data_IF_530408807522
#
_entry.id   IF_530408807522
#
_cell.length_a   1.000
_cell.length_b   1.000
_cell.length_c   1.000
_cell.angle_alpha   90.00
_cell.angle_beta   90.00
_cell.angle_gamma   90.00
#
_symmetry.space_group_name_H-M   'P 1'
#
loop_
_entity.id
_entity.type
_entity.pdbx_description
1 polymer ?
#
# COMPACT_ATOMS: atom_id res chain seq x y z
N UNK A 1 -8.20 -0.35 18.22
CA UNK A 1 -8.11 -1.77 18.83
C UNK A 1 -7.54 -2.72 17.76
N UNK A 2 -6.65 -3.44 18.15
CA UNK A 2 -6.03 -4.44 16.70
C UNK A 2 -6.88 -5.91 17.11
N UNK A 3 -7.85 -5.98 15.69
CA UNK A 3 -8.57 -7.65 15.72
C UNK A 3 -7.94 -8.74 15.55
N UNK A 4 -7.15 -9.23 16.66
CA UNK A 4 -6.64 -9.99 16.71
C UNK A 4 -7.79 -11.67 16.35
N UNK A 5 -9.03 -11.13 16.59
CA UNK A 5 -10.00 -12.65 16.69
C UNK A 5 -10.35 -12.45 15.36
N UNK A 6 -9.78 -12.19 13.87
CA UNK A 6 -9.96 -12.28 12.71
C UNK A 6 -8.94 -13.77 12.60
N UNK A 7 -7.75 -14.14 13.07
CA UNK A 7 -6.86 -14.91 12.67
C UNK A 7 -7.58 -16.46 13.06
N UNK A 8 -7.17 -17.16 11.94
CA UNK A 8 -7.14 -18.86 11.97
C UNK A 8 -6.62 -19.65 13.39
N UNK A 9 -6.92 -19.99 13.47
CA UNK A 9 -6.17 -21.07 14.38
C UNK A 9 -4.44 -21.89 14.10
N UNK A 10 -3.82 -20.93 14.58
CA UNK A 10 -2.26 -20.86 14.09
C UNK A 10 -1.85 -19.47 13.43
N UNK A 11 -2.72 -19.04 12.85
CA UNK A 11 -2.82 -18.01 12.12
C UNK A 11 -1.25 -17.27 12.09
N UNK A 12 -0.67 -16.30 11.48
CA UNK A 12 0.33 -15.47 11.60
C UNK A 12 -0.49 -14.16 11.26
N UNK A 13 -0.22 -13.35 12.43
CA UNK A 13 0.04 -11.85 12.43
C UNK A 13 1.19 -10.64 11.92
N UNK A 14 1.06 -10.46 10.79
CA UNK A 14 2.16 -9.80 10.05
C UNK A 14 1.50 -8.50 10.22
N UNK A 15 2.51 -7.49 11.48
CA UNK A 15 2.76 -6.47 11.39
C UNK A 15 3.66 -5.42 10.42
N UNK A 16 3.48 -4.74 9.65
CA UNK A 16 4.47 -3.77 8.68
C UNK A 16 4.09 -2.42 8.50
N UNK A 17 4.27 -1.37 8.57
CA UNK A 17 4.22 0.34 8.55
C UNK A 17 3.71 0.38 9.61
N UNK A 18 3.46 1.76 9.94
CA UNK A 18 3.27 3.13 11.02
C UNK A 18 1.68 4.23 10.55
N UNK A 19 1.44 3.58 9.61
CA UNK A 19 0.53 4.40 8.61
C UNK A 19 -0.80 5.07 9.58
N UNK A 20 -1.24 4.79 10.75
CA UNK A 20 -2.43 4.80 11.07
C UNK A 20 -1.74 5.00 12.67
N UNK A 21 0.00 5.55 12.98
CA UNK A 21 0.51 5.37 13.75
C UNK A 21 1.10 4.41 14.41
N UNK A 22 2.12 4.22 15.96
CA UNK A 22 2.81 3.39 16.37
C UNK A 22 1.80 2.18 17.05
N UNK A 23 1.75 0.92 16.37
CA UNK A 23 1.01 0.02 17.18
C UNK A 23 1.02 0.02 18.67
N UNK A 24 0.47 0.07 19.66
CA UNK A 24 0.68 0.09 21.17
C UNK A 24 0.88 -1.34 21.55
N UNK A 25 1.99 -1.31 22.38
CA UNK A 25 2.43 -2.37 23.12
C UNK A 25 0.96 -3.27 23.49
N UNK A 26 1.12 -4.59 23.38
CA UNK A 26 0.19 -5.37 24.03
C UNK A 26 0.36 -6.94 24.80
N UNK A 27 -0.03 -7.45 25.65
CA UNK A 27 0.16 -8.46 26.33
C UNK A 27 -0.04 -9.99 25.18
N UNK A 28 1.64 -10.38 24.99
CA UNK A 28 1.68 -11.59 23.78
C UNK A 28 0.61 -12.70 24.40
N UNK A 29 0.11 -12.75 25.74
CA UNK A 29 -0.78 -14.07 26.17
C UNK A 29 -1.99 -13.58 25.24
N UNK A 30 -1.87 -12.44 24.52
CA UNK A 30 -3.50 -12.00 23.93
C UNK A 30 -3.53 -13.12 22.62
N UNK A 31 -2.17 -13.46 22.22
CA UNK A 31 -2.21 -14.63 21.23
C UNK A 31 -2.84 -15.88 21.26
N UNK A 32 -3.06 -16.01 22.49
CA UNK A 32 -3.46 -17.55 23.06
C UNK A 32 -4.60 -18.35 22.23
N UNK A 33 -5.51 -17.26 22.54
CA UNK A 33 -6.74 -18.14 22.00
C UNK A 33 -6.48 -18.83 20.79
N UNK A 34 -5.68 -18.16 19.74
CA UNK A 34 -5.57 -18.98 18.53
C UNK A 34 -4.06 -19.91 18.46
N UNK A 35 -3.47 -19.46 19.09
CA UNK A 35 -1.91 -20.00 19.17
C UNK A 35 -1.49 -19.30 18.13
N UNK A 36 -1.73 -18.58 18.15
CA UNK A 36 -1.32 -17.41 16.82
C UNK A 36 0.54 -16.76 16.57
N UNK A 37 0.97 -16.64 16.24
CA UNK A 37 2.35 -16.39 15.64
C UNK A 37 2.32 -14.52 15.42
N UNK A 38 3.35 -14.30 15.64
CA UNK A 38 3.24 -12.44 15.10
C UNK A 38 4.83 -12.08 14.98
N UNK A 39 5.07 -11.22 13.76
CA UNK A 39 5.78 -10.93 13.57
C UNK A 39 5.98 -9.22 12.91
N UNK A 40 7.15 -8.61 13.16
CA UNK A 40 7.09 -7.19 12.41
C UNK A 40 8.77 -6.92 11.37
N UNK A 41 8.34 -7.76 10.37
CA UNK A 41 9.02 -7.21 9.15
C UNK A 41 9.73 -6.09 8.62
N UNK A 42 10.72 -5.80 8.86
CA UNK A 42 11.24 -4.76 7.89
C UNK A 42 11.77 -4.99 6.51
N UNK A 43 11.83 -4.59 5.79
CA UNK A 43 11.54 -4.75 4.10
C UNK A 43 13.69 -5.18 4.05
N UNK A 44 14.24 -4.16 4.55
CA UNK A 44 15.73 -4.24 4.32
C UNK A 44 16.27 -5.81 4.88
N UNK A 45 15.92 -6.46 6.16
CA UNK A 45 15.79 -7.70 6.16
C UNK A 45 15.62 -8.89 5.29
N UNK A 46 14.54 -8.65 4.66
CA UNK A 46 14.69 -9.63 3.00
C UNK A 46 14.97 -9.12 1.49
N UNK A 47 15.97 -8.27 1.82
CA UNK A 47 16.94 -7.70 0.49
C UNK A 47 18.01 -7.19 0.75
N UNK A 48 18.90 -7.99 2.23
CA UNK A 48 19.70 -7.30 2.53
C UNK A 48 21.31 -6.91 2.26
N UNK A 49 21.14 -8.42 0.93
CA UNK A 49 22.12 -8.64 -0.17
C UNK A 49 21.94 -8.25 -1.46
N UNK A 50 22.61 -7.46 -2.37
CA UNK A 50 22.46 -7.43 -4.02
C UNK A 50 21.45 -8.60 -4.76
N UNK A 51 22.24 -9.91 -4.26
CA UNK A 51 21.44 -10.74 -5.25
C UNK A 51 20.21 -11.11 -4.71
N UNK A 52 19.78 -10.69 -3.43
CA UNK A 52 18.15 -10.71 -2.78
C UNK A 52 17.47 -9.53 -3.35
N UNK A 53 18.05 -8.81 -3.41
CA UNK A 53 17.24 -7.38 -3.83
C UNK A 53 17.22 -7.66 -5.24
N UNK A 54 17.67 -7.87 -6.46
CA UNK A 54 17.79 -8.28 -7.63
C UNK A 54 16.92 -9.64 -8.06
N UNK A 55 16.75 -10.18 -7.12
CA UNK A 55 15.60 -12.05 -7.40
C UNK A 55 14.21 -11.43 -7.09
N UNK A 56 13.92 -10.93 -5.96
CA UNK A 56 12.53 -9.93 -5.64
C UNK A 56 12.27 -9.00 -6.95
N UNK A 57 13.29 -7.85 -6.88
CA UNK A 57 12.73 -7.00 -8.18
C UNK A 57 12.84 -7.73 -9.32
N UNK A 58 13.22 -8.77 -9.44
CA UNK A 58 12.94 -9.62 -10.93
C UNK A 58 11.58 -10.09 -10.59
N UNK A 59 10.95 -10.90 -9.62
CA UNK A 59 9.76 -11.23 -9.59
C UNK A 59 8.88 -10.24 -9.51
N UNK A 60 8.75 -9.27 -9.21
CA UNK A 60 8.01 -8.47 -9.22
C UNK A 60 7.30 -7.92 -10.68
N UNK A 61 8.49 -7.37 -11.51
CA UNK A 61 8.50 -6.59 -12.41
C UNK A 61 8.10 -8.08 -13.88
N UNK A 62 8.45 -9.11 -13.42
CA UNK A 62 7.80 -10.25 -14.56
C UNK A 62 6.25 -10.69 -13.96
N UNK A 63 5.96 -10.29 -12.80
CA UNK A 63 4.23 -10.07 -12.96
C UNK A 63 3.63 -9.10 -13.54
N UNK A 64 4.12 -7.84 -12.94
CA UNK A 64 3.57 -6.95 -13.89
C UNK A 64 3.63 -7.18 -15.44
N UNK A 65 4.69 -7.73 -16.11
CA UNK A 65 4.93 -7.81 -17.64
C UNK A 65 3.58 -9.09 -17.84
N UNK A 66 3.55 -9.78 -16.96
CA UNK A 66 2.35 -11.23 -17.13
C UNK A 66 1.23 -10.98 -17.36
N UNK A 67 1.10 -9.86 -16.44
CA UNK A 67 -0.19 -8.65 -16.12
C UNK A 67 -0.75 -9.81 -14.74
N UNK A 68 0.06 -10.61 -14.25
CA UNK A 68 -0.48 -10.84 -12.59
C UNK A 68 -0.80 -9.91 -11.89
N UNK A 69 0.11 -8.92 -12.15
CA UNK A 69 -0.05 -7.83 -10.76
C UNK A 69 0.02 -6.73 -12.04
N UNK A 70 -1.68 -5.56 -11.75
CA UNK A 70 -2.20 -4.64 -12.04
C UNK A 70 -1.45 -3.54 -11.28
N UNK A 71 -1.09 -2.26 -11.41
CA UNK A 71 -0.74 -1.95 -11.00
C UNK A 71 -1.32 0.27 -11.29
N UNK A 72 -1.81 0.30 -10.19
CA UNK A 72 -3.43 2.08 -10.36
C UNK A 72 -1.73 3.21 -10.04
N UNK A 73 -2.35 3.99 -11.01
CA UNK A 73 -1.39 5.34 -10.37
C UNK A 73 -2.87 6.34 -10.43
N UNK A 74 -2.59 6.02 -9.27
CA UNK A 74 -3.99 7.21 -8.18
C UNK A 74 -3.87 8.93 -8.77
N UNK A 75 -2.56 9.12 -8.63
CA UNK A 75 -2.22 10.51 -9.16
C UNK A 75 -0.94 10.89 -9.32
N UNK A 76 -0.62 11.69 -10.43
CA UNK A 76 0.62 12.00 -10.79
C UNK A 76 0.85 13.38 -9.91
N UNK A 77 2.24 14.29 -9.38
CA UNK A 77 2.73 15.42 -9.55
C UNK A 77 4.06 15.50 -9.85
N UNK A 78 4.56 16.92 -9.96
CA UNK A 78 5.50 17.48 -10.13
C UNK A 78 6.60 17.57 -9.02
N UNK A 79 7.78 17.40 -9.03
CA UNK A 79 8.53 17.74 -7.79
C UNK A 79 7.93 18.60 -6.87
N UNK A 80 8.25 19.85 -7.70
CA UNK A 80 7.46 20.96 -6.37
C UNK A 80 6.83 20.87 -5.65
N UNK A 81 5.43 19.87 -5.98
CA UNK A 81 4.25 20.00 -5.38
C UNK A 81 4.32 18.71 -4.78
N UNK A 82 5.60 18.51 -3.51
CA UNK A 82 5.83 17.28 -2.89
C UNK A 82 5.22 17.83 -1.41
N UNK A 83 4.91 18.98 -1.04
CA UNK A 83 4.13 19.16 0.29
C UNK A 83 2.53 18.99 -0.22
N UNK A 84 1.76 19.12 -1.58
CA UNK A 84 0.99 18.26 -1.56
C UNK A 84 0.40 17.20 -1.76
N UNK A 85 1.62 16.22 -2.20
CA UNK A 85 1.39 14.92 -2.10
C UNK A 85 1.91 14.02 -0.81
N UNK A 86 2.18 15.04 -0.09
CA UNK A 86 2.10 14.60 1.91
C UNK A 86 1.15 14.89 2.41
N UNK A 87 0.06 16.17 2.46
CA UNK A 87 -0.76 16.39 2.26
C UNK A 87 -1.70 15.36 2.10
N UNK A 88 -1.72 14.79 0.54
CA UNK A 88 -2.47 13.53 -0.21
C UNK A 88 -2.63 12.61 0.45
N UNK A 89 -1.34 11.98 1.02
CA UNK A 89 -1.11 10.68 1.65
C UNK A 89 -1.22 10.61 2.98
N UNK A 90 -1.56 11.55 3.79
CA UNK A 90 -1.60 11.82 5.50
C UNK A 90 -2.94 11.79 5.57
N UNK A 91 -3.97 12.47 4.82
CA UNK A 91 -5.23 12.43 4.75
C UNK A 91 -5.83 11.30 4.34
N UNK A 92 -5.27 10.29 3.66
CA UNK A 92 -5.78 9.29 3.06
C UNK A 92 -6.52 8.99 2.33
N UNK A 93 -6.26 10.20 1.09
CA UNK A 93 -6.83 10.58 0.02
C UNK A 93 -6.53 9.16 -0.66
N UNK A 94 -5.12 8.53 -0.83
CA UNK A 94 -4.44 7.38 -2.01
C UNK A 94 -5.80 5.88 -1.23
N UNK A 95 -5.84 6.01 -0.31
CA UNK A 95 -6.55 4.99 0.32
C UNK A 95 -8.10 4.44 -0.42
N UNK A 96 -8.36 5.28 -1.29
CA UNK A 96 -9.91 5.60 -1.64
C UNK A 96 -10.08 4.91 -3.03
N UNK A 97 -9.31 4.12 -3.98
CA UNK A 97 -8.80 4.07 -4.97
C UNK A 97 -9.40 2.46 -5.33
N UNK A 98 -10.82 1.87 -5.20
CA UNK A 98 -11.00 0.69 -5.50
C UNK A 98 -11.69 0.19 -7.26
N UNK A 99 -10.65 -0.56 -7.54
CA UNK A 99 -11.42 -1.27 -9.23
C UNK A 99 -10.92 0.09 -10.16
N UNK A 100 -10.18 0.77 -10.13
CA UNK A 100 -9.70 1.84 -10.81
C UNK A 100 -10.78 2.97 -10.54
N UNK A 101 -11.46 3.55 -9.61
CA UNK A 101 -12.59 4.35 -9.25
C UNK A 101 -12.27 4.83 -7.64
N UNK A 102 -12.00 6.07 -7.74
CA UNK A 102 -12.20 7.20 -6.63
C UNK A 102 -13.68 7.05 -6.03
N UNK A 103 -13.14 6.78 -4.06
CA UNK A 103 -14.42 6.47 -3.80
C UNK A 103 -14.71 8.00 -2.71
N UNK A 104 -15.45 8.52 -2.40
CA UNK A 104 -15.42 9.73 -1.97
C UNK A 104 -15.34 8.92 -0.21
N UNK A 105 -14.56 9.57 0.70
CA UNK A 105 -14.33 9.46 2.33
C UNK A 105 -15.56 9.74 2.73
N UNK A 106 -16.69 9.00 3.26
CA UNK A 106 -17.51 9.46 3.85
C UNK A 106 -17.04 10.00 5.26
N UNK A 107 -17.29 11.46 5.12
CA UNK A 107 -17.77 12.26 6.43
C UNK A 107 -18.65 13.29 6.28
N UNK A 108 -19.28 13.03 7.19
CA UNK A 108 -20.57 13.92 7.60
C UNK A 108 -22.09 14.25 6.67
N UNK A 109 -23.30 14.37 7.43
CA UNK A 109 -24.44 13.97 6.62
C UNK A 109 -25.25 15.62 6.43
N UNK A 110 -24.07 16.44 5.91
CA UNK A 110 -24.67 17.66 4.92
C UNK A 110 -24.91 17.93 3.44
N UNK A 111 -25.27 17.00 3.05
CA UNK A 111 -25.72 16.74 1.70
C UNK A 111 -25.92 17.62 0.25
N UNK A 112 -24.64 17.75 0.20
CA UNK A 112 -23.95 18.73 -0.77
C UNK A 112 -22.83 18.00 -1.73
N UNK A 113 -23.44 17.52 -2.72
CA UNK A 113 -22.56 16.65 -3.66
C UNK A 113 -21.89 18.03 -4.47
N UNK A 114 -20.82 18.15 -4.56
CA UNK A 114 -19.89 18.82 -5.86
C UNK A 114 -19.32 17.73 -6.76
N UNK A 115 -20.16 17.02 -7.78
CA UNK A 115 -19.28 16.37 -8.73
C UNK A 115 -18.48 17.11 -9.65
N UNK A 116 -17.10 16.77 -8.68
CA UNK A 116 -15.97 17.62 -9.68
C UNK A 116 -15.32 15.86 -10.52
N UNK A 117 -15.78 15.44 -11.78
CA UNK A 117 -15.43 14.91 -12.36
C UNK A 117 -13.98 15.13 -13.16
N UNK A 118 -12.97 14.59 -11.68
CA UNK A 118 -11.52 15.04 -13.06
C UNK A 118 -11.53 13.65 -13.54
N UNK A 119 -10.98 13.64 -14.79
CA UNK A 119 -11.09 12.97 -15.58
C UNK A 119 -9.26 12.67 -15.55
N UNK A 120 -8.54 11.93 -14.72
CA UNK A 120 -7.25 11.35 -15.06
C UNK A 120 -6.84 9.93 -15.19
N UNK A 121 -7.68 9.58 -15.50
CA UNK A 121 -7.48 8.26 -16.01
C UNK A 121 -7.18 8.20 -17.41
N UNK A 122 -6.01 8.41 -18.22
CA UNK A 122 -5.24 8.00 -19.29
C UNK A 122 -4.76 6.91 -18.84
N UNK A 123 -4.37 6.23 -19.63
CA UNK A 123 -3.92 4.55 -19.61
C UNK A 123 -1.69 5.04 -19.99
N UNK A 124 -0.88 5.18 -18.67
CA UNK A 124 0.59 5.19 -19.00
C UNK A 124 0.31 3.99 -19.48
N UNK A 125 1.22 4.02 -20.85
CA UNK A 125 1.96 3.04 -21.80
C UNK A 125 3.12 2.91 -21.41
N UNK A 126 3.60 2.06 -20.51
CA UNK A 126 5.06 1.47 -20.61
C UNK A 126 5.55 1.52 -21.69
N UNK A 127 6.55 2.30 -22.22
CA UNK A 127 7.69 2.11 -22.66
C UNK A 127 8.95 1.00 -22.49
N UNK A 128 9.41 0.18 -23.57
CA UNK A 128 10.41 -1.12 -23.05
C UNK A 128 11.77 -0.09 -21.91
N UNK A 129 12.19 -1.09 -20.67
CA UNK A 129 13.29 -0.54 -20.30
C UNK A 129 14.44 -0.38 -20.25
N UNK A 130 15.13 -0.32 -21.52
CA UNK A 130 16.14 -1.02 -22.04
C UNK A 130 17.09 0.47 -22.39
N UNK A 131 16.97 1.80 -21.81
CA UNK A 131 17.64 3.06 -22.42
C UNK A 131 18.19 3.77 -20.60
N UNK A 132 17.91 3.04 -19.60
CA UNK A 132 18.50 3.59 -18.63
C UNK A 132 19.60 2.63 -18.18
N UNK A 133 20.94 2.34 -18.57
CA UNK A 133 22.10 2.39 -18.18
C UNK A 133 22.84 2.99 -19.37
N UNK A 134 23.64 4.51 -18.81
CA UNK A 134 24.56 4.94 -19.28
C UNK A 134 24.91 6.55 -18.19
#
# INVERSE_FOLDING_TARGET
EISLQCLAKRGLFVSFGNASGAVPAFPVLRLLPQSAYMTRPKLNDYVATREELLERAKDVFTWVKEGKLSIVIDRVFELEQVRAAHEYLENGFASNLHDGRIWPRREDTSGHFLSARLNCCQPFRMEPIDEIVH
#
